data_IF_554025853749
#
_entry.id   IF_554025853749
#
_cell.length_a   1.000
_cell.length_b   1.000
_cell.length_c   1.000
_cell.angle_alpha   90.00
_cell.angle_beta   90.00
_cell.angle_gamma   90.00
#
_symmetry.space_group_name_H-M   'P 1'
#
loop_
_entity.id
_entity.type
_entity.pdbx_description
1 polymer ?
#
# COMPACT_ATOMS: atom_id res chain seq x y z
N UNK A 1 -16.21 7.06 -66.09
CA UNK A 1 -16.31 6.59 -65.09
C UNK A 1 -16.20 7.60 -63.87
N UNK A 2 -17.28 8.50 -63.46
CA UNK A 2 -17.21 9.34 -62.90
C UNK A 2 -17.49 8.62 -61.15
N UNK A 3 -16.46 8.77 -60.51
CA UNK A 3 -17.19 8.24 -58.86
C UNK A 3 -17.78 9.28 -58.38
N UNK A 4 -18.66 8.37 -57.63
CA UNK A 4 -19.61 9.47 -56.86
C UNK A 4 -18.79 10.24 -55.57
N UNK A 5 -18.26 11.06 -55.42
CA UNK A 5 -18.11 11.63 -53.94
C UNK A 5 -19.50 11.64 -53.18
N UNK A 6 -19.56 10.48 -52.52
CA UNK A 6 -20.63 10.60 -51.31
C UNK A 6 -20.15 11.09 -49.99
N UNK A 7 -20.45 12.61 -50.38
CA UNK A 7 -19.81 14.08 -49.16
C UNK A 7 -21.25 13.47 -48.48
N UNK A 8 -21.14 12.69 -47.64
CA UNK A 8 -21.81 12.56 -46.41
C UNK A 8 -22.19 13.90 -45.49
N UNK A 9 -23.73 14.54 -45.88
CA UNK A 9 -23.31 16.02 -45.38
C UNK A 9 -23.53 16.24 -44.20
N UNK A 10 -22.96 16.85 -43.07
CA UNK A 10 -23.20 16.97 -41.87
C UNK A 10 -24.29 16.43 -41.51
N UNK A 11 -24.09 15.37 -40.64
CA UNK A 11 -25.30 15.27 -39.57
C UNK A 11 -26.08 16.68 -39.04
N UNK A 12 -27.14 16.85 -39.20
CA UNK A 12 -27.95 17.96 -38.76
C UNK A 12 -27.45 18.50 -36.89
N UNK A 13 -27.47 19.75 -37.03
CA UNK A 13 -27.11 20.38 -35.34
C UNK A 13 -27.70 19.67 -34.41
N UNK A 14 -28.90 19.40 -34.75
CA UNK A 14 -29.50 18.85 -33.40
C UNK A 14 -29.35 17.40 -33.30
N UNK A 15 -28.46 16.54 -33.98
CA UNK A 15 -28.18 15.29 -34.48
C UNK A 15 -26.64 14.90 -33.16
N UNK A 16 -25.97 15.91 -33.18
CA UNK A 16 -24.59 15.64 -32.23
C UNK A 16 -24.81 16.29 -30.97
N UNK A 17 -24.26 15.60 -29.90
CA UNK A 17 -23.82 16.13 -28.35
C UNK A 17 -23.48 17.83 -28.74
N UNK A 18 -24.15 18.87 -28.01
CA UNK A 18 -23.86 19.82 -28.09
C UNK A 18 -22.50 20.16 -26.83
N UNK A 19 -21.53 21.28 -27.48
CA UNK A 19 -20.66 21.44 -26.24
C UNK A 19 -21.39 22.34 -25.48
N UNK A 20 -20.76 22.60 -24.06
CA UNK A 20 -20.90 23.68 -22.69
C UNK A 20 -20.60 24.79 -23.87
N UNK A 21 -20.13 25.28 -24.43
CA UNK A 21 -19.63 26.32 -25.29
C UNK A 21 -21.32 26.77 -26.24
N UNK A 22 -21.66 25.74 -26.87
CA UNK A 22 -22.79 25.78 -28.23
C UNK A 22 -24.27 25.63 -26.60
N UNK A 23 -24.20 25.25 -25.85
CA UNK A 23 -25.12 25.23 -25.31
C UNK A 23 -25.42 27.05 -24.48
N UNK A 24 -24.41 27.15 -24.24
CA UNK A 24 -24.39 28.91 -23.13
C UNK A 24 -24.36 29.57 -24.28
N UNK A 25 -24.31 29.63 -25.38
CA UNK A 25 -24.82 30.50 -26.82
C UNK A 25 -26.07 30.69 -26.67
N UNK A 26 -26.39 28.88 -27.13
CA UNK A 26 -28.31 28.94 -27.03
C UNK A 26 -28.54 29.37 -25.68
N UNK A 27 -28.29 29.68 -25.01
CA UNK A 27 -29.14 29.91 -23.44
C UNK A 27 -30.18 31.36 -23.63
N UNK A 28 -29.68 32.04 -24.82
CA UNK A 28 -30.14 33.44 -24.72
C UNK A 28 -31.40 33.13 -26.07
N UNK A 29 -31.86 32.27 -26.37
CA UNK A 29 -32.51 32.21 -27.33
C UNK A 29 -32.76 30.76 -27.90
N UNK A 30 -33.67 30.11 -26.48
CA UNK A 30 -34.01 28.93 -26.89
C UNK A 30 -34.50 27.94 -27.75
N UNK A 31 -34.31 27.28 -28.78
CA UNK A 31 -34.98 26.38 -29.48
C UNK A 31 -34.83 25.22 -29.50
N UNK A 32 -35.84 24.27 -30.15
CA UNK A 32 -36.12 22.30 -30.28
C UNK A 32 -34.81 21.91 -30.59
N UNK A 33 -33.88 22.51 -31.63
CA UNK A 33 -32.67 21.99 -31.68
C UNK A 33 -31.61 22.24 -30.24
N UNK A 34 -31.79 23.51 -29.74
CA UNK A 34 -31.13 23.61 -28.17
C UNK A 34 -31.55 22.58 -27.08
N UNK A 35 -33.03 21.80 -27.00
CA UNK A 35 -33.07 20.86 -26.34
C UNK A 35 -32.72 19.58 -27.10
N UNK A 36 -32.84 19.39 -28.37
CA UNK A 36 -32.17 18.00 -28.40
C UNK A 36 -30.61 17.97 -28.37
N UNK A 37 -30.00 19.01 -28.26
CA UNK A 37 -28.68 19.47 -28.15
C UNK A 37 -28.14 19.39 -26.56
N UNK A 38 -28.72 19.68 -25.86
CA UNK A 38 -28.71 19.51 -24.62
C UNK A 38 -29.20 17.90 -23.99
N UNK A 39 -29.75 16.99 -24.87
CA UNK A 39 -30.68 16.03 -24.06
C UNK A 39 -29.40 14.95 -24.35
N UNK A 40 -28.72 15.21 -25.56
CA UNK A 40 -28.13 14.34 -26.08
C UNK A 40 -26.68 14.82 -25.21
N UNK A 41 -25.87 15.77 -25.03
CA UNK A 41 -25.20 16.61 -24.00
C UNK A 41 -25.26 16.05 -22.14
N UNK A 42 -26.60 15.63 -21.94
CA UNK A 42 -26.58 15.44 -20.73
C UNK A 42 -26.59 13.19 -20.79
N UNK A 43 -27.06 12.87 -21.89
CA UNK A 43 -26.73 11.39 -22.17
C UNK A 43 -25.42 10.96 -22.11
N UNK A 44 -24.75 11.91 -22.50
CA UNK A 44 -23.18 11.20 -22.82
C UNK A 44 -22.72 11.89 -21.75
N UNK A 45 -23.12 12.96 -20.69
CA UNK A 45 -22.33 13.62 -19.31
C UNK A 45 -22.55 12.19 -18.65
N UNK A 46 -23.25 11.79 -18.57
CA UNK A 46 -24.01 11.31 -17.56
C UNK A 46 -23.62 9.53 -17.56
N UNK A 47 -23.05 8.48 -19.44
CA UNK A 47 -22.72 7.69 -19.52
C UNK A 47 -20.97 7.78 -19.20
N UNK A 48 -20.40 9.10 -19.34
CA UNK A 48 -19.20 9.33 -19.22
C UNK A 48 -18.84 9.27 -17.46
N UNK A 49 -19.81 9.83 -16.81
CA UNK A 49 -19.79 9.86 -15.05
C UNK A 49 -20.05 8.48 -14.89
N UNK A 50 -21.00 7.50 -15.53
CA UNK A 50 -20.99 6.38 -14.94
C UNK A 50 -19.56 5.17 -14.97
N UNK A 51 -19.28 5.58 -16.66
CA UNK A 51 -17.74 4.84 -17.07
C UNK A 51 -17.01 5.47 -16.15
N UNK A 52 -16.72 6.28 -15.39
CA UNK A 52 -15.70 6.69 -14.55
C UNK A 52 -15.89 6.48 -13.41
N UNK A 53 -17.12 6.02 -12.87
CA UNK A 53 -17.43 5.75 -11.54
C UNK A 53 -17.08 4.20 -11.54
N UNK A 54 -17.63 3.61 -12.38
CA UNK A 54 -16.92 1.94 -12.61
C UNK A 54 -15.52 1.57 -12.74
N UNK A 55 -14.21 2.55 -13.10
CA UNK A 55 -13.42 2.61 -13.43
C UNK A 55 -12.56 2.98 -11.66
N UNK A 56 -13.14 3.93 -11.22
CA UNK A 56 -12.54 4.04 -9.99
C UNK A 56 -12.93 3.56 -8.73
N UNK A 57 -14.39 2.34 -9.26
CA UNK A 57 -14.69 1.53 -8.20
C UNK A 57 -13.84 0.35 -8.04
N UNK A 58 -13.50 -0.21 -9.56
CA UNK A 58 -12.31 -0.91 -9.70
C UNK A 58 -11.33 -0.61 -9.69
N UNK A 59 -10.29 0.26 -9.78
CA UNK A 59 -9.42 0.85 -8.92
C UNK A 59 -9.29 0.62 -7.60
N UNK A 60 -10.26 0.85 -6.76
CA UNK A 60 -10.62 0.61 -5.17
C UNK A 60 -10.62 -0.94 -5.04
N UNK A 61 -11.07 -1.44 -5.51
CA UNK A 61 -11.66 -2.63 -5.48
C UNK A 61 -10.03 -3.41 -5.49
N UNK A 62 -9.21 -3.17 -6.78
CA UNK A 62 -7.37 -3.18 -6.73
C UNK A 62 -6.98 -3.27 -5.60
N UNK A 63 -6.85 -1.95 -5.01
CA UNK A 63 -6.13 -1.69 -3.64
C UNK A 63 -6.36 -2.43 -2.78
N UNK A 64 -7.80 -2.80 -2.38
CA UNK A 64 -8.46 -3.85 -1.53
C UNK A 64 -7.75 -4.58 -0.97
N UNK A 65 -7.68 -5.14 -2.67
CA UNK A 65 -6.61 -6.69 -2.69
C UNK A 65 -5.40 -6.67 -2.68
N UNK A 66 -5.07 -5.58 -3.07
CA UNK A 66 -3.18 -5.24 -3.03
C UNK A 66 -3.03 -5.37 -1.08
N UNK A 67 -3.69 -4.26 -0.54
CA UNK A 67 -3.58 -4.19 1.09
C UNK A 67 -3.99 -5.41 1.76
N UNK A 68 -4.71 -6.41 0.96
CA UNK A 68 -4.79 -7.93 1.85
C UNK A 68 -3.63 -8.81 1.34
N UNK A 69 -3.01 -8.38 0.51
CA UNK A 69 -1.76 -9.09 -0.08
C UNK A 69 -0.36 -8.77 0.69
N UNK A 70 -0.36 -7.56 0.81
CA UNK A 70 0.62 -6.96 2.29
C UNK A 70 0.27 -7.16 3.96
N UNK A 71 -1.06 -7.62 3.83
CA UNK A 71 -1.19 -7.61 5.11
C UNK A 71 -0.72 -9.13 5.21
N UNK A 72 -1.29 -10.11 4.36
CA UNK A 72 -0.34 -11.59 4.77
C UNK A 72 0.75 -11.49 4.64
N UNK A 73 1.72 -11.33 3.59
CA UNK A 73 2.89 -10.62 3.88
C UNK A 73 3.30 -10.19 4.89
N UNK A 74 3.14 -9.13 5.62
CA UNK A 74 3.46 -8.86 6.95
C UNK A 74 3.37 -10.19 8.13
N UNK A 75 2.20 -10.70 8.42
CA UNK A 75 2.05 -11.88 8.90
C UNK A 75 2.89 -13.10 8.68
N UNK A 76 3.54 -13.09 7.65
CA UNK A 76 4.14 -14.23 7.68
C UNK A 76 5.62 -13.83 7.99
N UNK A 77 6.50 -12.31 8.01
CA UNK A 77 7.32 -12.33 8.02
C UNK A 77 7.45 -11.65 9.34
N UNK A 78 6.27 -11.43 10.18
CA UNK A 78 6.46 -11.68 11.70
C UNK A 78 6.13 -12.70 12.59
N UNK A 79 5.73 -14.03 11.45
CA UNK A 79 5.59 -15.21 12.31
C UNK A 79 7.09 -15.88 11.92
N UNK A 80 8.06 -15.22 10.89
CA UNK A 80 9.82 -15.69 10.40
C UNK A 80 10.15 -14.99 11.80
N UNK A 81 10.18 -13.44 11.95
CA UNK A 81 10.65 -12.72 12.91
C UNK A 81 10.47 -13.68 14.74
N UNK A 82 9.02 -14.10 14.65
CA UNK A 82 8.94 -14.70 15.97
C UNK A 82 9.63 -16.65 16.27
N UNK A 83 9.54 -16.81 14.92
CA UNK A 83 10.35 -17.79 14.96
C UNK A 83 12.26 -17.74 15.38
N UNK A 84 12.43 -17.01 14.43
CA UNK A 84 14.13 -16.33 14.66
C UNK A 84 14.58 -16.16 15.52
N UNK A 85 13.10 -15.14 16.66
CA UNK A 85 13.66 -14.90 18.34
C UNK A 85 13.03 -15.99 18.82
N UNK A 86 12.53 -16.78 19.19
CA UNK A 86 12.39 -18.04 19.84
C UNK A 86 13.51 -18.74 19.64
N UNK A 87 14.57 -18.76 18.52
CA UNK A 87 15.77 -20.02 18.09
C UNK A 87 16.57 -19.30 18.91
N UNK A 88 16.75 -17.71 18.66
CA UNK A 88 17.56 -17.03 19.50
C UNK A 88 17.54 -17.29 21.24
N UNK A 89 16.52 -17.35 21.70
CA UNK A 89 16.34 -17.00 22.79
C UNK A 89 16.69 -18.28 23.40
N UNK A 90 16.21 -19.44 22.62
CA UNK A 90 16.98 -20.90 23.20
C UNK A 90 17.88 -20.78 22.89
N UNK A 91 18.91 -20.54 21.90
CA UNK A 91 20.43 -20.15 21.46
C UNK A 91 20.86 -19.54 23.04
N UNK A 92 20.17 -18.21 23.40
CA UNK A 92 20.84 -17.47 24.51
C UNK A 92 20.77 -18.26 26.08
N UNK A 93 19.71 -18.77 26.16
CA UNK A 93 19.58 -19.40 27.27
C UNK A 93 20.36 -20.79 27.51
N UNK A 94 20.66 -21.46 26.39
CA UNK A 94 21.48 -22.74 26.09
C UNK A 94 23.16 -22.50 26.54
N UNK A 95 23.30 -21.27 25.67
CA UNK A 95 24.26 -21.01 25.55
C UNK A 95 24.83 -20.09 27.11
N UNK A 96 23.98 -19.25 27.89
CA UNK A 96 24.44 -18.78 29.01
C UNK A 96 24.43 -20.25 30.46
N UNK A 97 23.65 -21.41 29.92
CA UNK A 97 23.57 -22.50 30.71
C UNK A 97 24.95 -23.05 30.58
N UNK A 98 25.40 -22.86 29.37
CA UNK A 98 26.69 -24.26 28.67
C UNK A 98 27.96 -23.44 29.27
N UNK A 99 28.14 -21.98 29.81
CA UNK A 99 29.02 -21.06 30.32
C UNK A 99 29.32 -21.92 31.65
N UNK A 100 30.92 -22.78 32.03
CA UNK A 100 30.91 -23.05 32.98
C UNK A 100 31.21 -22.11 34.01
N UNK A 101 30.26 -21.93 35.29
CA UNK A 101 30.31 -20.68 36.33
C UNK A 101 31.81 -21.27 36.85
N UNK A 102 33.00 -20.26 36.70
CA UNK A 102 34.22 -20.19 36.90
C UNK A 102 34.36 -20.28 38.22
N UNK A 103 34.50 -21.49 38.56
CA UNK A 103 34.79 -22.09 40.12
C UNK A 103 35.38 -20.76 40.93
N UNK A 104 34.74 -20.54 41.93
CA UNK A 104 34.85 -19.44 42.56
C UNK A 104 36.38 -19.74 44.07
N UNK A 105 37.51 -20.32 43.63
CA UNK A 105 38.40 -20.20 43.77
C UNK A 105 37.96 -19.86 45.90
N UNK A 106 38.33 -20.70 46.85
CA UNK A 106 37.84 -20.73 48.17
C UNK A 106 38.82 -19.60 48.52
N UNK A 107 38.52 -18.87 49.91
CA UNK A 107 39.02 -17.46 50.33
C UNK A 107 40.36 -18.51 51.01
N UNK A 108 41.38 -17.58 50.74
CA UNK A 108 43.06 -18.44 51.24
C UNK A 108 42.40 -18.51 53.11
N UNK A 109 42.63 -18.96 53.45
CA UNK A 109 42.50 -19.62 55.28
C UNK A 109 43.89 -18.23 55.46
N UNK A 110 43.98 -17.51 56.42
CA UNK A 110 44.62 -16.50 56.93
C UNK A 110 45.39 -17.52 58.42
N UNK A 111 46.39 -18.29 58.08
CA UNK A 111 47.15 -19.37 58.90
C UNK A 111 48.27 -18.00 59.60
N UNK A 112 47.33 -17.75 60.84
CA UNK A 112 48.44 -16.88 62.19
C UNK A 112 49.14 -18.25 62.36
N UNK A 113 50.38 -17.87 62.31
CA UNK A 113 51.54 -18.91 62.95
C UNK A 113 51.78 -17.60 63.66
N UNK A 114 52.36 -17.25 65.29
CA UNK A 114 52.89 -17.26 66.07
C UNK A 114 54.37 -18.25 66.25
N UNK A 115 55.15 -17.26 66.09
CA UNK A 115 56.57 -18.09 67.28
C UNK A 115 57.73 -17.47 66.92
N UNK A 116 58.52 -16.56 67.52
CA UNK A 116 59.67 -16.78 68.00
C UNK A 116 60.54 -17.30 67.24
N UNK A 117 61.98 -17.81 67.12
CA UNK A 117 63.06 -17.09 67.79
C UNK A 117 64.37 -17.46 66.86
N UNK A 118 65.52 -16.35 67.80
CA UNK A 118 66.63 -16.81 67.15
C UNK A 118 67.50 -16.82 66.38
N UNK A 119 68.66 -15.94 65.84
CA UNK A 119 70.22 -16.41 65.78
C UNK A 119 70.81 -16.46 64.58
N UNK A 120 71.91 -15.35 64.69
CA UNK A 120 73.06 -15.17 63.79
C UNK A 120 72.80 -15.33 61.75
N UNK A 121 74.02 -13.98 61.50
CA UNK A 121 75.37 -13.72 61.89
C UNK A 121 75.17 -12.16 61.65
#
# INVERSE_FOLDING_TARGET
MNGAQDAAEPAPVWERPWSLEEIRKGSQSWSLASDAGLLRFLQEFSQQTISRTHEIKKQVDGLISETKAADCRLHNVFNDFLMLSNTQFIENVSTRAAVPRRASAPPRAVTVADHREHGYN
#
